data_IF_188309436105
#
_entry.id   IF_188309436105
#
_cell.length_a   1.000
_cell.length_b   1.000
_cell.length_c   1.000
_cell.angle_alpha   90.00
_cell.angle_beta   90.00
_cell.angle_gamma   90.00
#
_symmetry.space_group_name_H-M   'P 1'
#
loop_
_entity.id
_entity.type
_entity.pdbx_description
1 polymer ?
#
# COMPACT_ATOMS: atom_id res chain seq x y z
N UNK A 1 -4.67 12.01 -2.70
CA UNK A 1 -5.16 10.94 -3.47
C UNK A 1 -4.21 9.71 -4.05
N UNK A 2 -4.42 8.97 -4.61
CA UNK A 2 -3.59 8.32 -5.12
C UNK A 2 -2.04 8.05 -5.58
N UNK A 3 -1.20 9.11 -5.56
CA UNK A 3 -0.28 9.68 -6.34
C UNK A 3 -0.28 9.08 -7.44
N UNK A 4 -1.40 8.85 -8.61
CA UNK A 4 -1.17 8.34 -9.57
C UNK A 4 -0.38 9.46 -10.32
N UNK A 5 0.39 9.38 -11.17
CA UNK A 5 1.01 9.97 -11.97
C UNK A 5 0.93 10.58 -13.26
N UNK A 6 0.50 11.72 -13.53
CA UNK A 6 -0.52 12.56 -14.67
C UNK A 6 0.13 11.14 -16.13
N UNK A 7 -0.66 11.25 -16.66
CA UNK A 7 -0.56 10.76 -18.33
C UNK A 7 0.45 11.43 -18.98
N UNK A 8 1.48 10.99 -19.13
CA UNK A 8 2.94 11.11 -19.50
C UNK A 8 2.96 10.47 -20.75
N UNK A 9 3.44 10.55 -21.87
CA UNK A 9 3.87 10.08 -23.00
C UNK A 9 4.82 8.84 -22.68
N UNK A 10 5.71 8.79 -21.98
CA UNK A 10 6.48 7.94 -21.16
C UNK A 10 5.14 6.57 -20.54
N UNK A 11 4.04 7.11 -20.13
CA UNK A 11 2.98 6.30 -19.57
C UNK A 11 2.64 5.65 -20.79
N UNK A 12 2.67 6.28 -21.39
CA UNK A 12 1.64 5.75 -22.42
C UNK A 12 2.21 4.99 -23.31
N UNK A 13 3.56 5.21 -23.84
CA UNK A 13 4.72 4.07 -24.41
C UNK A 13 4.70 2.73 -23.23
N UNK A 14 5.05 2.92 -22.19
CA UNK A 14 4.88 1.62 -21.35
C UNK A 14 3.68 1.25 -21.71
N UNK A 15 2.43 1.70 -21.01
CA UNK A 15 0.97 1.01 -21.52
C UNK A 15 1.01 0.42 -22.24
N UNK A 16 1.19 1.00 -23.26
CA UNK A 16 0.81 0.35 -25.12
C UNK A 16 1.90 -1.00 -25.16
N UNK A 17 3.32 -0.58 -24.42
CA UNK A 17 4.34 -1.79 -24.91
C UNK A 17 3.87 -2.85 -24.13
N UNK A 18 3.39 -2.96 -22.73
CA UNK A 18 2.81 -4.56 -22.11
C UNK A 18 1.78 -4.88 -22.32
N UNK A 19 0.47 -3.78 -22.87
CA UNK A 19 -0.55 -4.39 -23.55
C UNK A 19 -0.50 -5.07 -24.67
N UNK A 20 0.48 -4.58 -25.86
CA UNK A 20 0.56 -5.34 -27.10
C UNK A 20 1.23 -6.17 -27.07
N UNK A 21 2.36 -6.88 -25.68
CA UNK A 21 2.89 -7.88 -25.40
C UNK A 21 2.20 -9.10 -24.77
N UNK A 22 1.37 -8.68 -23.50
CA UNK A 22 1.22 -9.70 -22.91
C UNK A 22 -0.28 -9.34 -21.91
N UNK A 23 -0.84 -8.55 -22.47
CA UNK A 23 -2.43 -7.48 -21.85
C UNK A 23 -2.01 -7.06 -20.69
N UNK A 24 -0.96 -6.73 -20.36
CA UNK A 24 -0.84 -5.99 -18.94
C UNK A 24 -0.41 -4.73 -18.42
N UNK A 25 -0.13 -4.00 -19.80
CA UNK A 25 -0.37 -2.26 -19.80
C UNK A 25 -0.33 -1.41 -18.54
N UNK A 26 -1.65 -2.00 -18.11
CA UNK A 26 -1.87 -1.02 -16.62
C UNK A 26 -1.33 -1.12 -15.49
N UNK A 27 -0.86 -2.25 -15.25
CA UNK A 27 -0.35 -3.29 -14.15
C UNK A 27 0.87 -2.45 -14.55
N UNK A 28 2.02 -2.15 -15.16
CA UNK A 28 2.85 -1.84 -15.85
C UNK A 28 3.18 -0.44 -15.42
N UNK A 29 2.34 0.63 -15.69
CA UNK A 29 2.70 1.85 -16.14
C UNK A 29 1.78 2.48 -15.10
N UNK A 30 1.00 1.43 -13.93
CA UNK A 30 0.18 2.70 -13.15
C UNK A 30 0.56 1.74 -11.98
N UNK A 31 -0.01 0.60 -12.00
CA UNK A 31 -0.47 -0.30 -10.72
C UNK A 31 0.75 -0.38 -9.67
N UNK A 32 1.81 -1.05 -10.40
CA UNK A 32 3.37 -1.87 -9.69
C UNK A 32 4.11 -0.32 -9.72
N UNK A 33 4.33 0.86 -10.18
CA UNK A 33 4.78 2.27 -9.69
C UNK A 33 4.05 2.96 -8.49
N UNK A 34 2.84 2.64 -8.41
CA UNK A 34 1.94 3.22 -7.62
C UNK A 34 2.31 2.19 -5.91
N UNK A 35 2.23 1.14 -6.20
CA UNK A 35 2.74 0.00 -5.33
C UNK A 35 4.26 0.47 -4.35
N UNK A 36 5.05 0.64 -5.33
CA UNK A 36 6.18 1.02 -5.17
C UNK A 36 6.57 1.83 -4.30
N UNK A 37 5.75 3.59 -4.61
CA UNK A 37 5.61 4.30 -3.91
C UNK A 37 4.88 4.12 -2.59
N UNK A 38 3.87 3.61 -2.12
CA UNK A 38 3.18 3.18 -1.35
C UNK A 38 4.40 2.74 -0.48
N UNK A 39 4.62 1.38 -0.80
CA UNK A 39 6.12 0.95 0.07
C UNK A 39 7.05 1.53 0.48
N UNK A 40 7.77 2.65 -0.46
CA UNK A 40 8.62 3.33 0.28
C UNK A 40 7.85 4.75 0.71
N UNK A 41 7.07 4.88 0.92
CA UNK A 41 6.26 5.30 2.19
C UNK A 41 6.34 4.79 3.17
N UNK A 42 5.89 3.39 3.42
CA UNK A 42 5.72 2.72 4.46
C UNK A 42 7.25 2.41 5.29
N UNK A 43 8.13 2.14 4.27
CA UNK A 43 9.89 2.30 4.73
C UNK A 43 10.09 3.42 5.27
N UNK A 44 9.73 4.80 5.63
CA UNK A 44 9.69 5.76 6.34
C UNK A 44 9.15 5.98 7.95
N UNK A 45 8.16 5.13 7.88
CA UNK A 45 7.59 5.00 9.20
C UNK A 45 8.23 4.27 9.85
N UNK A 46 9.13 3.14 10.00
CA UNK A 46 9.94 1.92 10.48
C UNK A 46 11.05 1.74 10.48
N UNK A 47 12.42 2.61 10.97
CA UNK A 47 13.42 3.06 10.67
C UNK A 47 14.75 2.47 11.81
N UNK A 48 14.28 2.25 12.59
CA UNK A 48 14.73 1.22 13.89
C UNK A 48 13.88 0.30 13.97
N UNK A 49 14.88 -0.77 15.33
CA UNK A 49 13.66 -1.54 15.59
C UNK A 49 12.83 -1.59 16.94
N UNK A 50 12.98 -0.58 17.06
CA UNK A 50 11.65 0.34 18.23
C UNK A 50 11.06 1.17 17.41
N UNK A 51 11.17 1.67 16.49
CA UNK A 51 10.16 2.69 15.80
C UNK A 51 8.61 1.56 15.81
N UNK A 52 7.42 2.27 15.94
CA UNK A 52 6.32 1.98 15.71
C UNK A 52 5.57 3.14 15.35
N UNK A 53 4.38 2.30 14.13
CA UNK A 53 3.78 2.97 13.56
C UNK A 53 2.68 2.77 12.42
N UNK A 54 1.69 3.34 12.08
CA UNK A 54 0.53 2.66 11.40
C UNK A 54 0.61 3.46 9.78
N UNK A 55 0.36 2.64 8.99
CA UNK A 55 0.10 2.60 7.90
C UNK A 55 -1.34 3.05 7.69
N UNK A 56 -2.02 4.11 6.91
CA UNK A 56 -3.71 3.74 6.28
C UNK A 56 -3.46 3.59 4.77
N UNK A 57 -3.75 2.86 3.88
CA UNK A 57 -4.15 2.71 2.62
C UNK A 57 -5.82 3.20 2.81
N UNK A 58 -5.36 4.08 1.89
CA UNK A 58 -7.19 5.14 1.71
C UNK A 58 -6.96 4.91 0.22
N UNK A 59 -8.07 3.93 0.26
CA UNK A 59 -8.55 3.81 -1.77
C UNK A 59 -9.57 2.30 -1.87
N UNK A 60 -10.52 2.48 -1.94
CA UNK A 60 -10.94 1.48 -2.04
C UNK A 60 -10.31 0.35 -3.05
N UNK A 61 -9.41 0.38 -4.11
CA UNK A 61 -8.50 -0.66 -4.80
C UNK A 61 -7.54 -1.26 -4.24
N UNK A 62 -7.47 -1.06 -2.83
CA UNK A 62 -6.69 -2.10 -1.83
C UNK A 62 -7.86 -2.80 -1.28
N UNK A 63 -8.79 -3.04 -1.47
CA UNK A 63 -9.99 -4.43 -0.93
C UNK A 63 -9.74 -4.97 -1.93
N UNK A 64 -9.49 -5.03 -3.49
CA UNK A 64 -8.83 -6.15 -4.29
C UNK A 64 -8.21 -6.75 -4.47
N UNK A 65 -8.13 -7.83 -5.16
CA UNK A 65 -6.96 -8.97 -4.39
C UNK A 65 -5.90 -8.40 -5.52
N UNK A 66 -6.11 -8.00 -6.49
CA UNK A 66 -4.55 -7.56 -7.38
C UNK A 66 -3.69 -6.67 -6.66
N UNK A 67 -4.22 -6.07 -5.56
CA UNK A 67 -3.95 -4.19 -5.00
C UNK A 67 -3.08 -5.81 -3.72
N UNK A 68 -4.07 -6.32 -3.26
CA UNK A 68 -3.54 -6.92 -1.81
C UNK A 68 -2.33 -7.78 -2.20
N UNK A 69 -2.30 -8.47 -3.18
CA UNK A 69 -1.24 -9.70 -3.67
C UNK A 69 0.15 -8.90 -3.93
N UNK A 70 0.26 -7.66 -3.95
CA UNK A 70 1.15 -7.18 -4.16
C UNK A 70 2.08 -5.90 -2.75
N UNK A 71 1.29 -6.69 -1.88
CA UNK A 71 1.67 -5.84 -0.84
C UNK A 71 2.38 -6.93 0.17
N UNK A 72 3.44 -6.53 1.09
CA UNK A 72 4.49 -7.71 1.60
C UNK A 72 4.20 -9.01 2.51
N UNK A 73 4.63 -9.76 2.05
CA UNK A 73 4.31 -11.05 3.14
C UNK A 73 4.16 -10.90 4.33
N UNK A 74 2.77 -10.95 5.06
CA UNK A 74 3.07 -10.85 6.41
C UNK A 74 2.29 -9.36 6.92
N UNK A 75 1.74 -8.47 5.31
CA UNK A 75 1.06 -7.31 6.08
C UNK A 75 -0.53 -7.69 5.83
N UNK A 76 -1.21 -7.66 7.25
CA UNK A 76 -2.77 -8.06 7.16
C UNK A 76 -3.51 -6.91 7.36
N UNK A 77 -3.93 -6.07 6.23
CA UNK A 77 -4.31 -4.51 6.39
C UNK A 77 -5.83 -4.51 7.27
N UNK A 78 -6.54 -4.23 8.35
CA UNK A 78 -7.32 -3.95 8.55
C UNK A 78 -8.39 -2.70 7.73
N UNK A 79 -10.31 -3.26 7.69
CA UNK A 79 -10.88 -2.77 6.99
C UNK A 79 -11.49 -2.21 8.08
N UNK A 80 -11.21 -0.26 7.94
CA UNK A 80 -11.28 0.41 8.68
C UNK A 80 -12.38 1.03 8.41
N UNK A 81 -13.51 1.23 8.04
CA UNK A 81 -15.01 1.65 7.52
C UNK A 81 -15.67 2.88 8.22
N UNK A 82 -15.19 3.77 9.71
CA UNK A 82 -15.98 4.64 10.51
C UNK A 82 -14.65 5.23 11.02
N UNK A 83 -14.76 6.81 11.85
CA UNK A 83 -13.78 6.89 12.63
C UNK A 83 -13.77 6.19 13.78
N UNK A 84 -14.97 5.93 14.24
CA UNK A 84 -14.92 4.88 15.36
C UNK A 84 -13.95 3.65 15.57
N UNK A 85 -13.91 2.94 14.63
CA UNK A 85 -13.25 1.73 13.92
C UNK A 85 -11.74 2.11 14.14
N UNK A 86 -11.75 3.53 13.66
CA UNK A 86 -10.10 3.84 13.39
C UNK A 86 -9.63 4.56 14.82
N UNK A 87 -9.99 5.32 15.35
CA UNK A 87 -9.41 5.83 17.08
C UNK A 87 -9.52 4.31 17.72
N UNK A 88 -10.57 3.25 17.69
CA UNK A 88 -10.23 2.12 18.42
C UNK A 88 -8.90 1.46 17.99
N UNK A 89 -8.61 1.30 17.24
CA UNK A 89 -7.95 0.53 16.54
C UNK A 89 -6.89 1.41 16.60
N UNK A 90 -6.21 2.58 16.80
CA UNK A 90 -5.19 3.20 17.14
C UNK A 90 -4.62 3.28 18.76
N UNK A 91 -6.05 3.90 19.28
CA UNK A 91 -5.88 3.35 20.83
C UNK A 91 -5.31 2.23 21.02
N UNK A 92 -6.22 0.81 20.55
CA UNK A 92 -5.58 -0.51 21.01
C UNK A 92 -3.95 -0.75 20.25
N UNK A 93 -3.77 -0.28 19.02
CA UNK A 93 -2.18 0.16 18.78
C UNK A 93 -1.62 0.70 20.07
N UNK A 94 -1.38 1.76 20.16
CA UNK A 94 -0.51 2.77 20.79
C UNK A 94 -0.46 2.43 22.30
N UNK A 95 -1.67 1.84 23.15
CA UNK A 95 -1.55 1.19 24.49
C UNK A 95 0.01 0.33 24.19
N UNK A 96 0.41 0.80 25.22
CA UNK A 96 1.96 -0.04 25.73
C UNK A 96 1.50 -1.39 26.23
N UNK A 97 1.49 -2.24 25.55
CA UNK A 97 1.40 -3.81 26.28
C UNK A 97 1.45 -5.22 25.74
N UNK A 98 2.26 -5.14 24.37
CA UNK A 98 2.47 -6.04 23.95
C UNK A 98 3.43 -6.00 22.92
N UNK A 99 5.02 -6.53 23.43
CA UNK A 99 6.01 -6.23 22.92
C UNK A 99 5.15 -8.05 22.43
N UNK A 100 5.17 -8.08 20.72
CA UNK A 100 5.48 -9.64 19.71
C UNK A 100 6.58 -10.10 19.79
N UNK A 101 7.26 -11.26 20.64
CA UNK A 101 8.66 -11.38 20.51
C UNK A 101 8.53 -12.18 18.68
N UNK A 102 9.83 -11.57 18.24
CA UNK A 102 9.97 -11.85 17.21
C UNK A 102 10.04 -13.30 16.78
N UNK A 103 9.29 -13.73 15.35
CA UNK A 103 9.15 -14.95 14.66
C UNK A 103 10.33 -15.15 14.49
#
# INVERSE_FOLDING_TARGET
GVGLPGVCLERELIRTYFDEHIEQGFEYAYMYPGINRVLQAAGRVIRSDDDRGVVLLIDQRYRGDAYRRLLPDGWRPAAVRDDTTLSAGLESFWRPGRRSAPV
#
